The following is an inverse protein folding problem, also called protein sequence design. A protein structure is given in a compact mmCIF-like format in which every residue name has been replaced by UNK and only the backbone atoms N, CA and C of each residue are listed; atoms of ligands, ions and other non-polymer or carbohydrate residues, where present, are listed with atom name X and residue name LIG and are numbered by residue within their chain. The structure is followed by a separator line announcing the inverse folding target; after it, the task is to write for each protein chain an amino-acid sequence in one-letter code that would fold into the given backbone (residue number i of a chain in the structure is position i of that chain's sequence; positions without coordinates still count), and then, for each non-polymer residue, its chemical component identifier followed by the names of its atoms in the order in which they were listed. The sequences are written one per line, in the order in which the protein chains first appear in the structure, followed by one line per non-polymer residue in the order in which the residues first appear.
data_IF_049744719934
#
_entry.id   IF_049744719934
#
_cell.length_a   1.000
_cell.length_b   1.000
_cell.length_c   1.000
_cell.angle_alpha   90.00
_cell.angle_beta   90.00
_cell.angle_gamma   90.00
#
_symmetry.space_group_name_H-M   'P 1'
#
loop_
_entity.id
_entity.type
_entity.pdbx_description
1 polymer ?
#
# COMPACT_ATOMS: atom_id res chain seq x y z
N UNK A 1 -35.02 -32.19 -48.76
CA UNK A 1 -36.18 -31.59 -47.79
C UNK A 1 -35.54 -31.90 -46.55
N UNK A 2 -36.00 -30.31 -45.57
CA UNK A 2 -36.25 -30.63 -43.85
C UNK A 2 -35.35 -31.66 -42.87
N UNK A 3 -35.14 -30.80 -42.35
CA UNK A 3 -35.19 -30.00 -41.37
C UNK A 3 -34.37 -30.57 -40.03
N UNK A 4 -33.79 -29.18 -38.90
CA UNK A 4 -34.06 -29.33 -38.37
C UNK A 4 -33.56 -29.90 -36.43
N UNK A 5 -32.96 -29.48 -35.81
CA UNK A 5 -32.70 -29.38 -34.37
C UNK A 5 -31.27 -29.34 -33.72
N UNK A 6 -31.16 -27.82 -33.06
CA UNK A 6 -30.28 -27.44 -32.66
C UNK A 6 -30.62 -27.08 -30.95
N UNK A 7 -29.63 -26.83 -30.36
CA UNK A 7 -29.14 -26.83 -29.16
C UNK A 7 -29.28 -28.21 -27.72
N UNK A 8 -28.17 -28.46 -27.39
CA UNK A 8 -28.63 -28.34 -25.79
C UNK A 8 -27.00 -29.30 -25.18
N UNK A 9 -25.70 -28.70 -25.06
CA UNK A 9 -25.09 -29.49 -23.62
C UNK A 9 -24.03 -28.73 -24.52
N UNK A 10 -23.16 -27.71 -23.60
CA UNK A 10 -22.07 -26.91 -23.76
C UNK A 10 -21.98 -26.20 -22.17
N UNK A 11 -22.03 -26.21 -21.20
CA UNK A 11 -22.20 -25.73 -20.08
C UNK A 11 -21.56 -26.49 -18.81
N UNK A 12 -20.43 -26.57 -18.12
CA UNK A 12 -19.41 -26.50 -17.05
C UNK A 12 -18.51 -26.90 -17.61
N UNK A 13 -17.53 -26.25 -17.29
CA UNK A 13 -16.31 -26.97 -17.08
C UNK A 13 -15.14 -25.60 -17.09
N UNK A 14 -15.91 -24.39 -16.02
CA UNK A 14 -15.03 -23.54 -15.78
C UNK A 14 -14.99 -22.87 -14.88
N UNK A 15 -14.49 -24.02 -14.12
CA UNK A 15 -14.21 -23.55 -12.56
C UNK A 15 -13.92 -24.87 -11.39
N UNK A 16 -12.73 -24.32 -12.00
CA UNK A 16 -11.24 -25.38 -10.71
C UNK A 16 -10.26 -25.11 -10.82
N UNK A 17 -9.71 -23.94 -11.39
CA UNK A 17 -8.33 -23.77 -10.38
C UNK A 17 -7.67 -23.04 -10.01
N UNK A 18 -8.41 -22.97 -8.79
CA UNK A 18 -8.18 -21.66 -7.78
C UNK A 18 -6.66 -22.93 -6.80
N UNK A 19 -5.65 -22.40 -7.36
CA UNK A 19 -4.26 -23.18 -6.95
C UNK A 19 -3.96 -22.17 -5.59
N UNK A 20 -4.28 -23.05 -4.14
CA UNK A 20 -4.32 -22.75 -3.33
C UNK A 20 -2.69 -22.00 -2.88
N UNK A 21 -2.47 -20.96 -3.54
CA UNK A 21 -1.21 -20.46 -2.68
C UNK A 21 -1.61 -19.34 -1.39
N UNK A 22 -1.60 -20.66 -0.18
CA UNK A 22 -1.60 -19.89 0.78
C UNK A 22 0.04 -19.54 1.12
N UNK A 23 -0.22 -18.08 1.06
CA UNK A 23 0.90 -16.92 1.23
C UNK A 23 0.75 -17.70 3.14
N UNK A 24 1.43 -18.14 3.38
CA UNK A 24 2.24 -18.08 4.92
C UNK A 24 2.91 -16.47 4.89
N UNK A 25 2.00 -15.22 5.65
CA UNK A 25 2.79 -14.67 6.03
C UNK A 25 3.43 -14.56 6.93
N UNK A 26 4.15 -15.59 6.79
CA UNK A 26 5.69 -14.96 7.85
C UNK A 26 5.79 -13.32 7.82
N UNK A 27 4.87 -13.18 9.28
CA UNK A 27 5.34 -11.88 9.63
C UNK A 27 7.25 -12.49 10.18
N UNK A 28 8.02 -11.95 9.03
CA UNK A 28 9.30 -11.62 9.76
C UNK A 28 9.33 -10.77 10.64
N UNK A 29 9.34 -11.14 11.64
CA UNK A 29 9.99 -10.86 12.81
C UNK A 29 11.73 -9.70 11.97
N UNK A 30 11.05 -8.70 11.84
CA UNK A 30 12.66 -7.94 11.17
C UNK A 30 12.19 -6.67 10.30
N UNK A 31 10.65 -6.28 10.03
CA UNK A 31 10.21 -4.79 9.80
C UNK A 31 9.77 -4.93 11.13
N UNK A 32 10.20 -3.84 11.78
CA UNK A 32 10.01 -3.02 12.75
C UNK A 32 9.02 -2.18 12.88
N UNK A 33 7.47 -2.32 12.34
CA UNK A 33 6.46 -1.52 12.70
C UNK A 33 6.56 -0.75 13.85
N UNK A 34 7.80 0.60 13.65
CA UNK A 34 7.64 1.31 15.21
C UNK A 34 6.51 2.07 15.18
N UNK A 35 5.82 1.23 16.56
CA UNK A 35 4.95 1.69 17.21
C UNK A 35 5.01 3.72 16.99
N UNK A 36 4.39 4.42 16.06
CA UNK A 36 4.44 6.01 16.83
C UNK A 36 3.80 6.42 17.93
N UNK A 37 4.42 7.52 18.36
CA UNK A 37 3.51 7.95 19.57
C UNK A 37 2.50 8.74 19.15
N UNK A 38 1.15 8.66 19.70
CA UNK A 38 0.19 9.14 19.47
C UNK A 38 0.12 10.67 19.09
N UNK A 39 -0.06 11.04 18.08
CA UNK A 39 -0.38 12.40 17.21
C UNK A 39 -1.89 12.93 17.90
N UNK A 40 -1.39 14.07 18.83
CA UNK A 40 -2.74 13.90 19.70
C UNK A 40 -3.56 14.44 19.10
N UNK A 41 -4.10 14.86 17.59
CA UNK A 41 -4.97 14.92 16.85
C UNK A 41 -5.78 14.02 15.87
N UNK A 42 -5.00 13.01 15.72
CA UNK A 42 -5.22 11.93 14.92
C UNK A 42 -6.34 11.11 15.58
N UNK A 43 -7.64 10.80 15.25
CA UNK A 43 -8.67 9.80 15.44
C UNK A 43 -9.69 9.63 14.39
N UNK A 44 -10.80 8.85 14.88
CA UNK A 44 -12.06 8.04 13.84
C UNK A 44 -12.91 8.85 15.09
N UNK A 45 -13.88 9.62 14.71
CA UNK A 45 -14.81 10.15 15.40
C UNK A 45 -15.78 8.95 14.98
N UNK A 46 -16.54 8.30 16.25
CA UNK A 46 -18.00 7.66 15.56
C UNK A 46 -18.83 7.90 16.15
N UNK A 47 -19.03 9.00 16.88
CA UNK A 47 -20.20 9.63 17.65
C UNK A 47 -21.10 10.55 16.52
N UNK A 48 -20.42 10.99 15.35
CA UNK A 48 -20.77 11.35 13.96
C UNK A 48 -21.38 10.06 13.06
N UNK A 49 -21.61 9.07 13.95
CA UNK A 49 -22.40 8.13 12.80
C UNK A 49 -21.55 7.45 12.26
N UNK A 50 -21.86 5.89 11.15
CA UNK A 50 -21.55 5.28 10.91
C UNK A 50 -22.42 4.19 9.40
N UNK A 51 -21.56 4.04 8.54
CA UNK A 51 -22.70 2.71 7.53
C UNK A 51 -22.78 1.71 8.50
N UNK A 52 -24.01 1.03 8.00
CA UNK A 52 -24.29 -0.09 8.65
C UNK A 52 -23.38 -1.27 8.23
N UNK A 53 -22.60 -2.04 9.12
CA UNK A 53 -21.62 -3.47 9.24
C UNK A 53 -22.54 -4.67 9.22
N UNK A 54 -22.28 -5.45 8.39
CA UNK A 54 -23.30 -6.80 8.48
C UNK A 54 -22.02 -7.78 9.30
N UNK A 55 -22.22 -8.33 10.30
CA UNK A 55 -21.01 -9.45 11.24
C UNK A 55 -21.35 -10.78 10.97
N UNK A 56 -20.14 -11.66 9.95
CA UNK A 56 -20.59 -12.95 9.72
C UNK A 56 -19.57 -13.16 10.99
N UNK A 57 -18.75 -13.35 11.63
CA UNK A 57 -18.32 -13.45 12.38
C UNK A 57 -18.08 -12.47 13.91
N UNK A 58 -17.98 -13.11 14.86
CA UNK A 58 -17.09 -12.00 16.20
C UNK A 58 -16.68 -12.46 17.20
N UNK A 59 -15.86 -11.79 17.61
CA UNK A 59 -14.74 -12.19 18.95
C UNK A 59 -15.15 -10.83 20.30
N UNK A 60 -14.70 -11.15 21.31
CA UNK A 60 -14.99 -10.36 21.75
C UNK A 60 -16.74 -10.03 23.01
N UNK A 61 -16.20 -9.11 23.48
CA UNK A 61 -17.70 -8.52 23.93
C UNK A 61 -17.36 -6.65 23.84
N UNK A 62 -18.76 -6.12 22.99
CA UNK A 62 -18.74 -4.62 22.87
C UNK A 62 -18.97 -4.29 23.93
N UNK A 63 -18.20 -3.01 24.52
CA UNK A 63 -17.96 -2.14 25.42
C UNK A 63 -19.62 -1.59 25.79
N UNK A 64 -20.11 -1.64 27.09
CA UNK A 64 -21.02 -0.72 27.27
C UNK A 64 -21.26 0.66 27.11
N UNK A 65 -22.52 1.39 27.33
CA UNK A 65 -22.44 2.84 27.52
C UNK A 65 -21.54 3.24 28.78
N UNK A 66 -21.02 2.31 29.60
CA UNK A 66 -20.19 2.87 30.92
C UNK A 66 -18.96 2.26 30.64
N UNK A 67 -18.62 1.88 29.01
CA UNK A 67 -16.99 1.28 29.13
C UNK A 67 -17.01 1.79 28.38
N UNK A 68 -14.98 2.50 28.15
CA UNK A 68 -14.83 3.08 26.89
C UNK A 68 -14.32 1.87 25.90
N UNK A 69 -14.76 2.53 24.47
CA UNK A 69 -14.24 1.96 23.15
C UNK A 69 -12.94 1.40 23.36
N UNK A 70 -12.87 -0.43 22.75
CA UNK A 70 -11.54 -0.76 22.50
C UNK A 70 -11.86 -1.59 21.57
N UNK A 71 -11.64 -1.05 20.28
CA UNK A 71 -11.59 -1.41 19.05
C UNK A 71 -10.68 -2.72 18.87
N UNK A 72 -9.71 -2.91 19.80
CA UNK A 72 -8.56 -4.15 19.78
C UNK A 72 -9.34 -5.52 20.29
N UNK A 73 -10.07 -5.49 21.23
CA UNK A 73 -10.70 -6.16 22.53
C UNK A 73 -12.33 -6.67 21.92
N UNK A 74 -12.62 -6.00 21.05
CA UNK A 74 -14.43 -6.58 20.40
C UNK A 74 -14.22 -6.04 18.90
N UNK A 75 -14.50 -7.24 18.09
CA UNK A 75 -14.73 -7.20 16.63
C UNK A 75 -16.58 -6.18 16.56
N UNK A 76 -17.30 -5.84 17.53
CA UNK A 76 -17.71 -5.18 17.29
C UNK A 76 -17.66 -3.19 17.69
N UNK A 77 -16.50 -3.36 18.36
CA UNK A 77 -16.13 -1.83 19.03
C UNK A 77 -15.04 -1.54 17.69
N UNK A 78 -14.46 -2.56 17.02
CA UNK A 78 -13.49 -2.28 15.82
C UNK A 78 -14.21 -1.99 15.07
N UNK A 79 -16.01 -2.56 14.64
CA UNK A 79 -17.07 -2.38 13.57
C UNK A 79 -17.44 -1.10 13.76
N UNK A 80 -17.52 -0.46 14.40
CA UNK A 80 -18.24 1.07 14.73
C UNK A 80 -16.95 1.84 14.34
N UNK A 81 -15.76 1.87 14.25
CA UNK A 81 -14.18 2.44 14.22
C UNK A 81 -14.52 2.39 12.58
N UNK A 82 -14.68 1.13 12.21
CA UNK A 82 -14.67 1.23 10.50
C UNK A 82 -15.85 1.30 9.75
N UNK A 83 -16.88 1.58 10.48
CA UNK A 83 -18.02 2.40 9.63
C UNK A 83 -18.25 3.38 9.90
N UNK A 84 -17.38 4.27 10.92
CA UNK A 84 -17.03 5.73 10.72
C UNK A 84 -16.10 6.16 9.56
N UNK A 85 -15.01 5.41 9.40
CA UNK A 85 -14.11 5.33 8.20
C UNK A 85 -15.24 5.26 6.53
N UNK A 86 -15.63 3.89 6.46
CA UNK A 86 -16.53 3.86 5.47
C UNK A 86 -17.46 4.86 4.93
N UNK A 87 -17.95 5.68 6.50
CA UNK A 87 -19.43 6.51 5.46
C UNK A 87 -18.21 7.75 5.43
N UNK A 88 -17.39 8.50 6.51
CA UNK A 88 -16.05 9.34 5.86
C UNK A 88 -15.60 9.01 4.07
N UNK A 89 -15.63 8.02 3.80
CA UNK A 89 -15.29 7.72 2.46
C UNK A 89 -15.91 7.73 1.70
N UNK A 90 -17.39 6.75 1.51
CA UNK A 90 -18.98 6.98 0.77
C UNK A 90 -19.24 9.19 0.34
N UNK A 91 -18.97 9.89 1.53
CA UNK A 91 -18.67 11.61 1.98
C UNK A 91 -17.94 11.74 0.72
N UNK A 92 -16.73 11.79 1.34
CA UNK A 92 -15.81 12.20 0.15
C UNK A 92 -15.69 11.61 -0.93
N UNK A 93 -16.22 10.41 -1.51
CA UNK A 93 -16.24 9.91 -3.24
C UNK A 93 -17.52 10.40 -3.55
N UNK A 94 -18.63 10.72 -3.08
CA UNK A 94 -19.77 11.41 -3.29
C UNK A 94 -19.81 12.95 -3.89
N UNK A 95 -18.75 13.58 -3.08
CA UNK A 95 -18.30 15.06 -3.23
C UNK A 95 -17.05 15.16 -4.67
N UNK A 96 -16.06 14.23 -4.41
CA UNK A 96 -15.27 14.31 -5.90
C UNK A 96 -16.06 13.67 -7.02
N UNK A 97 -16.82 13.28 -7.07
CA UNK A 97 -17.50 12.26 -8.30
C UNK A 97 -18.72 13.40 -8.79
N UNK A 98 -19.08 14.17 -7.66
CA UNK A 98 -20.18 15.43 -7.64
C UNK A 98 -19.16 16.65 -8.48
N UNK A 99 -18.44 16.53 -7.94
CA UNK A 99 -17.50 17.83 -8.26
C UNK A 99 -16.69 17.72 -9.68
N UNK A 100 -16.60 16.67 -10.10
CA UNK A 100 -16.36 15.79 -11.41
C UNK A 100 -17.43 15.70 -12.39
N UNK A 101 -18.70 15.88 -11.89
CA UNK A 101 -19.96 16.11 -12.78
C UNK A 101 -19.99 14.08 -13.38
N UNK A 102 -19.64 13.95 -12.06
CA UNK A 102 -19.71 12.31 -12.48
C UNK A 102 -21.31 11.91 -12.19
N UNK A 103 -21.60 10.97 -12.39
CA UNK A 103 -22.75 10.08 -11.95
C UNK A 103 -22.51 9.99 -10.21
N UNK A 104 -23.51 10.35 -9.72
CA UNK A 104 -23.50 10.11 -7.96
C UNK A 104 -23.15 8.76 -7.80
N UNK A 105 -22.61 9.06 -6.90
CA UNK A 105 -21.87 7.51 -6.01
C UNK A 105 -23.20 6.67 -5.59
N UNK A 106 -23.06 5.12 -5.93
CA UNK A 106 -24.50 4.65 -5.54
C UNK A 106 -23.07 3.51 -4.70
N UNK A 107 -23.90 3.25 -3.14
CA UNK A 107 -22.75 2.62 -2.14
C UNK A 107 -23.02 0.98 -2.29
N UNK A 108 -21.84 0.57 -2.21
CA UNK A 108 -21.74 -1.03 -2.83
C UNK A 108 -23.14 -2.05 -2.36
N UNK A 109 -23.41 -2.70 -3.08
CA UNK A 109 -24.78 -3.44 -3.18
C UNK A 109 -24.89 -4.25 -1.85
N UNK A 110 -23.90 -4.95 -2.17
CA UNK A 110 -23.38 -6.31 -0.97
C UNK A 110 -22.88 -5.62 0.58
N UNK A 111 -22.43 -4.40 0.65
CA UNK A 111 -22.33 -3.67 1.39
C UNK A 111 -21.02 -4.37 2.21
N UNK A 112 -20.98 -3.50 3.08
CA UNK A 112 -19.70 -4.00 4.39
C UNK A 112 -19.66 -5.13 5.29
N UNK A 113 -18.90 -5.66 5.39
CA UNK A 113 -18.87 -7.32 6.10
C UNK A 113 -17.75 -7.48 6.68
N UNK A 114 -18.38 -7.65 7.86
CA UNK A 114 -16.85 -7.77 9.10
C UNK A 114 -17.17 -9.64 9.26
N UNK A 115 -16.20 -9.92 9.16
CA UNK A 115 -15.52 -11.50 9.53
C UNK A 115 -14.24 -11.70 10.57
N UNK A 116 -14.65 -12.65 11.59
CA UNK A 116 -13.46 -13.06 12.21
C UNK A 116 -12.96 -14.68 11.27
N UNK A 117 -11.56 -13.99 11.16
CA UNK A 117 -11.09 -14.96 10.54
C UNK A 117 -10.57 -16.40 11.35
N UNK A 118 -10.39 -16.17 12.86
CA UNK A 118 -10.26 -17.31 13.48
C UNK A 118 -12.12 -17.89 13.77
N UNK A 119 -13.07 -17.67 13.37
CA UNK A 119 -14.55 -17.95 13.33
C UNK A 119 -14.42 -19.51 13.07
N UNK A 120 -15.76 -20.18 13.55
CA UNK A 120 -15.99 -21.77 13.11
C UNK A 120 -15.74 -21.99 11.56
N UNK A 121 -15.38 -22.84 11.24
CA UNK A 121 -15.06 -23.51 9.90
C UNK A 121 -16.65 -23.20 9.40
N UNK A 122 -16.64 -22.74 8.15
CA UNK A 122 -18.41 -23.21 7.58
C UNK A 122 -18.90 -21.51 7.56
N UNK A 123 -18.35 -20.62 8.19
CA UNK A 123 -19.13 -19.00 8.01
C UNK A 123 -18.29 -18.36 6.79
N UNK A 124 -19.33 -17.88 5.79
CA UNK A 124 -18.86 -17.82 4.52
C UNK A 124 -19.14 -15.87 4.26
N UNK A 125 -18.94 -15.16 3.80
CA UNK A 125 -19.03 -13.77 3.79
C UNK A 125 -18.63 -13.15 2.70
N UNK A 126 -19.64 -12.78 1.49
CA UNK A 126 -19.45 -12.22 0.24
C UNK A 126 -18.16 -13.13 -0.30
N UNK A 127 -17.35 -12.82 -0.89
CA UNK A 127 -16.43 -13.78 -1.82
C UNK A 127 -15.77 -14.62 -0.87
N UNK A 128 -15.71 -14.23 0.34
CA UNK A 128 -14.89 -15.80 1.44
C UNK A 128 -15.84 -16.81 1.56
N UNK A 129 -15.52 -17.57 1.21
CA UNK A 129 -15.63 -19.51 1.19
C UNK A 129 -15.54 -19.68 3.00
N UNK A 130 -14.01 -19.36 3.43
CA UNK A 130 -13.87 -19.84 4.87
C UNK A 130 -12.88 -18.89 5.38
N UNK A 131 -12.92 -19.01 7.08
CA UNK A 131 -12.68 -17.33 7.60
C UNK A 131 -11.61 -17.32 7.59
N UNK A 132 -10.43 -18.87 7.40
CA UNK A 132 -8.74 -18.19 7.04
C UNK A 132 -8.61 -18.12 5.97
N UNK A 133 -9.42 -17.86 4.82
CA UNK A 133 -9.06 -17.28 3.73
C UNK A 133 -8.97 -15.23 4.01
N UNK A 134 -9.55 -14.73 4.66
CA UNK A 134 -9.51 -13.37 5.15
C UNK A 134 -8.27 -12.79 5.87
N UNK A 135 -8.12 -14.23 6.35
CA UNK A 135 -7.11 -13.58 7.70
C UNK A 135 -5.86 -12.34 7.21
N UNK A 136 -6.06 -11.77 8.06
CA UNK A 136 -5.21 -10.39 7.95
C UNK A 136 -5.66 -9.76 7.05
N UNK A 137 -7.02 -9.54 6.29
CA UNK A 137 -6.99 -9.38 5.00
C UNK A 137 -7.97 -8.24 4.95
N UNK A 138 -8.26 -7.78 4.08
CA UNK A 138 -9.90 -7.14 3.47
C UNK A 138 -9.84 -7.15 1.83
N UNK A 139 -10.66 -7.21 1.43
CA UNK A 139 -11.16 -7.34 -0.02
C UNK A 139 -12.37 -6.75 -0.42
N UNK A 140 -12.64 -5.94 -1.26
CA UNK A 140 -13.17 -5.50 -2.37
C UNK A 140 -13.73 -6.83 -2.92
N UNK A 141 -14.61 -7.71 -2.85
CA UNK A 141 -15.71 -8.34 -3.57
C UNK A 141 -16.48 -7.91 -5.22
N UNK A 142 -15.68 -8.23 -6.40
CA UNK A 142 -16.38 -7.47 -7.53
C UNK A 142 -17.74 -8.37 -8.18
N UNK A 143 -17.66 -9.49 -7.80
CA UNK A 143 -18.97 -10.29 -8.31
C UNK A 143 -20.24 -9.83 -6.83
N UNK A 144 -20.35 -9.47 -6.09
CA UNK A 144 -21.50 -9.33 -5.27
C UNK A 144 -21.26 -7.74 -4.78
N UNK A 145 -20.21 -6.63 -4.89
CA UNK A 145 -20.29 -5.51 -4.85
C UNK A 145 -19.83 -5.03 -3.04
N UNK A 146 -19.29 -5.52 -2.83
CA UNK A 146 -19.40 -5.10 -1.20
C UNK A 146 -18.20 -5.39 -0.76
N UNK A 147 -17.45 -5.15 0.18
CA UNK A 147 -16.23 -5.44 1.29
C UNK A 147 -16.06 -5.86 2.26
N UNK A 148 -14.86 -6.95 2.36
CA UNK A 148 -15.46 -7.78 3.57
C UNK A 148 -13.94 -7.55 4.44
N UNK A 149 -13.55 -7.35 5.39
CA UNK A 149 -12.42 -7.57 5.98
C UNK A 149 -12.22 -7.95 7.65
N UNK A 150 -11.11 -8.85 7.87
CA UNK A 150 -11.32 -9.56 9.29
C UNK A 150 -11.16 -8.40 10.26
N UNK A 151 -11.86 -8.90 11.24
CA UNK A 151 -12.43 -8.18 12.28
C UNK A 151 -11.31 -8.77 13.39
N UNK A 152 -10.32 -9.77 13.22
CA UNK A 152 -9.65 -10.38 14.58
C UNK A 152 -8.13 -9.78 13.93
N UNK A 153 -8.17 -10.06 13.11
CA UNK A 153 -6.66 -10.40 12.52
C UNK A 153 -6.22 -8.66 11.96
N UNK A 154 -6.82 -8.55 11.11
CA UNK A 154 -6.69 -7.12 10.01
C UNK A 154 -6.98 -6.15 10.97
N UNK A 155 -8.00 -5.62 11.52
CA UNK A 155 -8.54 -4.13 12.53
C UNK A 155 -7.89 -3.97 13.47
N UNK A 156 -7.49 -5.02 14.44
CA UNK A 156 -6.29 -4.84 15.16
C UNK A 156 -4.56 -4.71 15.05
N UNK A 157 -4.26 -5.41 13.74
CA UNK A 157 -3.19 -4.86 13.26
C UNK A 157 -2.56 -3.30 12.75
N UNK A 158 -3.83 -2.88 12.22
CA UNK A 158 -4.29 -1.70 11.49
C UNK A 158 -3.82 -0.55 12.51
N UNK A 159 -5.26 -0.78 13.86
CA UNK A 159 -5.07 0.15 14.47
C UNK A 159 -3.85 0.04 15.84
N UNK A 160 -3.06 -1.22 16.27
CA UNK A 160 -2.44 -1.21 17.18
C UNK A 160 -1.04 -0.56 16.68
N UNK A 161 -0.47 -1.34 15.49
CA UNK A 161 0.22 -0.63 14.35
C UNK A 161 0.84 0.80 13.68
N UNK A 162 -0.34 0.56 13.12
CA UNK A 162 -0.54 1.73 12.42
C UNK A 162 -1.35 3.17 12.78
N UNK A 163 -2.16 2.69 13.86
CA UNK A 163 -3.55 4.05 14.23
C UNK A 163 -4.53 4.38 13.52
N UNK A 164 -5.43 5.32 13.69
CA UNK A 164 -6.28 5.60 12.71
C UNK A 164 -6.05 6.29 11.16
N UNK A 165 -4.43 6.87 11.26
CA UNK A 165 -4.84 7.26 9.74
C UNK A 165 -4.61 5.70 9.09
N UNK A 166 -3.39 4.52 9.60
CA UNK A 166 -2.72 3.60 8.63
C UNK A 166 -4.76 2.64 8.40
N UNK A 167 -5.56 2.67 9.30
CA UNK A 167 -6.66 2.05 9.12
C UNK A 167 -7.59 2.68 8.02
N UNK A 168 -7.92 4.08 7.86
CA UNK A 168 -8.54 4.66 7.17
C UNK A 168 -7.55 4.73 5.87
N UNK A 169 -6.13 4.74 5.58
CA UNK A 169 -5.91 4.46 4.12
C UNK A 169 -6.11 2.96 3.77
N UNK A 170 -5.87 1.92 4.37
CA UNK A 170 -6.19 0.66 3.95
C UNK A 170 -7.67 0.47 3.63
N UNK A 171 -8.43 0.97 4.07
CA UNK A 171 -9.84 1.13 4.21
C UNK A 171 -10.27 1.99 2.63
N UNK A 172 -9.66 2.92 2.66
CA UNK A 172 -9.62 3.70 1.62
C UNK A 172 -8.96 3.14 0.15
N UNK A 173 -7.82 2.35 -0.03
CA UNK A 173 -7.68 1.40 -0.90
C UNK A 173 -8.80 0.38 -1.19
N UNK A 174 -9.67 -0.35 -0.67
CA UNK A 174 -10.62 -1.23 -0.68
C UNK A 174 -11.99 -0.53 -1.40
N UNK A 175 -11.92 0.53 -0.76
CA UNK A 175 -13.26 1.36 -1.34
C UNK A 175 -12.64 2.24 -2.92
N UNK A 176 -11.44 2.54 -2.74
CA UNK A 176 -10.93 2.38 -4.36
C UNK A 176 -11.71 1.58 -5.18
N UNK A 177 -11.32 0.41 -5.06
CA UNK A 177 -11.75 -0.78 -5.89
C UNK A 177 -13.50 -0.76 -6.60
N UNK A 178 -14.29 -0.10 -5.17
CA UNK A 178 -15.37 0.05 -5.18
C UNK A 178 -16.23 1.26 -6.07
N UNK A 179 -15.30 2.23 -6.04
CA UNK A 179 -15.12 3.59 -6.87
C UNK A 179 -14.95 3.24 -8.57
N UNK A 180 -13.59 1.99 -8.76
CA UNK A 180 -13.49 1.99 -10.02
C UNK A 180 -14.25 1.26 -10.62
N UNK A 181 -15.14 0.41 -9.99
CA UNK A 181 -16.71 -0.52 -10.39
C UNK A 181 -17.97 0.62 -11.07
N UNK A 182 -17.58 2.25 -10.48
CA UNK A 182 -18.32 3.06 -10.56
C UNK A 182 -18.14 4.04 -11.76
N UNK A 183 -16.88 4.22 -11.95
CA UNK A 183 -16.12 5.20 -12.78
C UNK A 183 -15.73 4.68 -14.21
N UNK A 184 -14.98 3.54 -14.15
CA UNK A 184 -14.17 2.79 -14.93
C UNK A 184 -14.56 1.79 -15.85
N UNK A 185 -14.20 0.62 -15.83
CA UNK A 185 -14.36 -0.52 -16.87
C UNK A 185 -14.88 -1.34 -15.89
N UNK A 186 -16.02 -2.27 -16.28
CA UNK A 186 -16.63 -3.02 -15.45
C UNK A 186 -15.80 -3.76 -14.67
N UNK A 187 -15.93 -4.88 -13.91
CA UNK A 187 -15.07 -6.50 -13.59
C UNK A 187 -14.89 -7.50 -14.67
N UNK A 188 -16.04 -7.16 -15.31
CA UNK A 188 -16.43 -8.30 -16.75
C UNK A 188 -15.57 -7.78 -17.79
N UNK A 189 -15.53 -6.66 -17.96
CA UNK A 189 -14.63 -5.77 -18.83
C UNK A 189 -12.92 -6.01 -18.94
N UNK A 190 -13.10 -5.78 -17.44
CA UNK A 190 -11.76 -6.12 -17.01
C UNK A 190 -10.81 -7.53 -17.32
N UNK A 191 -11.93 -8.30 -16.65
CA UNK A 191 -11.54 -9.60 -16.93
C UNK A 191 -11.08 -10.54 -18.26
N UNK A 192 -12.18 -9.69 -19.32
CA UNK A 192 -12.19 -9.78 -20.41
C UNK A 192 -11.15 -9.58 -21.34
N UNK A 193 -9.80 -8.31 -20.75
CA UNK A 193 -9.21 -7.73 -21.29
C UNK A 193 -7.39 -7.72 -20.15
N UNK A 194 -7.28 -9.08 -20.05
CA UNK A 194 -6.09 -8.79 -18.62
C UNK A 194 -5.36 -8.31 -19.51
N UNK A 195 -4.72 -8.15 -20.34
CA UNK A 195 -3.18 -7.22 -20.94
C UNK A 195 -3.59 -5.73 -20.90
N UNK A 196 -4.64 -5.13 -21.36
CA UNK A 196 -5.16 -3.55 -20.88
C UNK A 196 -5.47 -3.33 -19.36
N UNK A 197 -5.76 -4.45 -18.55
CA UNK A 197 -6.46 -4.17 -17.36
C UNK A 197 -5.31 -5.74 -16.63
N UNK A 198 -4.51 -5.66 -16.32
CA UNK A 198 -3.86 -6.38 -14.91
C UNK A 198 -4.05 -5.86 -13.33
N UNK A 199 -3.80 -7.27 -12.94
CA UNK A 199 -4.23 -7.07 -11.77
C UNK A 199 -3.38 -5.51 -10.90
N UNK A 200 -1.89 -5.42 -11.20
CA UNK A 200 -1.07 -4.50 -10.79
C UNK A 200 -1.56 -3.40 -11.51
N UNK A 201 -2.08 -3.08 -12.31
CA UNK A 201 -2.88 -2.00 -12.50
C UNK A 201 -4.50 -1.74 -12.18
N UNK A 202 -5.09 -2.43 -11.58
CA UNK A 202 -6.20 -2.67 -10.51
C UNK A 202 -5.93 -1.57 -9.75
N UNK A 203 -5.20 -2.48 -8.96
CA UNK A 203 -4.22 -2.04 -7.69
C UNK A 203 -3.64 -0.60 -7.59
N UNK A 204 -2.55 -0.04 -8.35
CA UNK A 204 -1.94 0.70 -8.45
C UNK A 204 -3.13 1.96 -8.34
N UNK A 205 -4.35 1.45 -9.39
CA UNK A 205 -5.57 2.36 -9.41
C UNK A 205 -6.38 2.60 -7.97
N UNK A 206 -6.31 1.76 -6.73
CA UNK A 206 -6.59 1.54 -5.94
C UNK A 206 -6.12 2.64 -4.24
N UNK A 207 -4.19 1.92 -4.74
CA UNK A 207 -3.60 2.77 -4.07
C UNK A 207 -3.42 4.47 -4.22
N UNK A 208 -4.09 4.56 -6.00
CA UNK A 208 -3.47 6.27 -6.27
C UNK A 208 -5.15 6.54 -5.27
N UNK A 209 -6.69 5.83 -5.55
CA UNK A 209 -7.48 6.40 -4.77
C UNK A 209 -7.30 6.77 -3.44
N UNK A 210 -6.39 5.71 -2.80
CA UNK A 210 -6.35 5.69 -1.25
C UNK A 210 -5.27 6.96 -1.21
N UNK A 211 -4.44 7.72 -2.02
CA UNK A 211 -3.83 8.47 -1.44
C UNK A 211 -4.79 9.98 -1.68
N UNK A 212 -5.80 10.02 -2.90
CA UNK A 212 -6.17 11.23 -3.05
C UNK A 212 -6.99 11.50 -1.81
N UNK A 213 -7.97 10.46 -1.28
CA UNK A 213 -8.60 10.24 0.38
C UNK A 213 -7.86 10.83 0.85
N UNK A 214 -6.55 10.25 0.93
CA UNK A 214 -5.55 11.03 2.27
C UNK A 214 -5.52 12.58 2.28
N UNK A 215 -5.00 13.34 1.04
CA UNK A 215 -5.27 14.50 0.75
C UNK A 215 -6.70 15.28 0.65
N UNK A 216 -7.35 14.47 0.79
CA UNK A 216 -8.82 15.28 1.29
C UNK A 216 -9.10 14.80 2.81
N UNK A 217 -8.43 13.83 3.53
CA UNK A 217 -8.86 13.87 4.79
C UNK A 217 -8.00 14.72 5.66
N UNK A 218 -6.32 15.11 5.02
CA UNK A 218 -5.59 16.16 5.48
C UNK A 218 -6.67 17.60 5.41
N UNK A 219 -7.15 17.95 3.89
CA UNK A 219 -7.58 19.07 3.67
C UNK A 219 -9.05 19.54 4.51
N UNK A 220 -9.43 18.19 5.23
CA UNK A 220 -11.02 18.53 6.27
C UNK A 220 -10.74 18.17 7.23
N UNK A 221 -9.21 18.40 7.62
CA UNK A 221 -8.86 17.60 8.96
C UNK A 221 -9.70 18.63 10.59
N UNK A 222 -10.00 19.97 10.25
CA UNK A 222 -10.23 20.79 11.40
C UNK A 222 -11.89 21.36 10.74
N UNK A 223 -12.33 20.35 9.67
CA UNK A 223 -13.80 21.11 9.48
C UNK A 223 -14.89 20.40 9.87
N UNK A 224 -15.85 21.34 10.80
CA UNK A 224 -17.06 20.28 11.69
C UNK A 224 -17.73 19.41 10.68
N UNK A 225 -17.86 18.16 11.55
CA UNK A 225 -18.59 16.99 11.06
C UNK A 225 -17.35 15.90 10.17
N UNK A 226 -16.58 16.02 10.31
CA UNK A 226 -14.83 15.22 9.80
C UNK A 226 -15.50 13.96 11.09
N UNK A 227 -15.44 12.54 10.23
CA UNK A 227 -15.46 11.86 10.95
C UNK A 227 -13.81 11.09 11.20
N UNK A 228 -13.06 11.31 10.31
CA UNK A 228 -11.43 11.02 10.02
C UNK A 228 -10.97 12.01 10.27
N UNK A 229 -9.72 12.26 11.34
CA UNK A 229 -9.26 13.38 11.35
C UNK A 229 -7.77 12.63 11.24
N UNK A 230 -7.21 13.12 9.77
CA UNK A 230 -5.52 12.39 9.70
C UNK A 230 -4.91 13.94 9.29
N UNK A 231 -3.97 14.39 10.55
CA UNK A 231 -3.47 15.47 10.56
C UNK A 231 -1.99 15.08 9.32
N UNK A 232 -1.30 15.73 9.16
CA UNK A 232 -0.27 15.77 8.02
C UNK A 232 0.65 15.06 8.59
N UNK A 233 1.23 15.27 10.34
CA UNK A 233 2.25 14.38 10.50
C UNK A 233 2.16 12.99 10.47
N UNK A 234 0.52 12.72 10.68
CA UNK A 234 0.33 11.44 10.77
C UNK A 234 0.01 10.22 8.96
N UNK A 235 0.67 11.32 7.84
CA UNK A 235 0.64 10.61 6.87
C UNK A 235 1.67 9.51 6.65
N UNK A 236 3.03 9.71 7.54
CA UNK A 236 3.99 8.26 7.15
C UNK A 236 3.41 7.15 7.45
N UNK A 237 2.18 6.98 8.91
CA UNK A 237 1.81 5.74 9.71
C UNK A 237 0.82 5.69 8.60
N UNK A 238 0.02 6.98 8.25
CA UNK A 238 -1.23 6.49 7.01
C UNK A 238 -0.68 5.56 5.87
N UNK A 239 0.29 6.03 4.72
CA UNK A 239 0.74 4.98 3.84
C UNK A 239 1.33 4.04 4.36
N UNK A 240 2.01 3.36 5.44
CA UNK A 240 2.43 2.42 6.05
C UNK A 240 2.05 1.13 5.80
N UNK A 241 0.49 0.83 5.99
CA UNK A 241 -0.07 -0.59 6.30
C UNK A 241 0.46 -0.78 4.54
N UNK A 242 0.47 0.06 3.63
CA UNK A 242 0.26 -0.30 1.96
C UNK A 242 1.63 -0.79 1.54
N UNK A 243 2.68 0.17 2.35
CA UNK A 243 3.91 -0.33 1.92
C UNK A 243 4.54 -1.60 3.09
N UNK A 244 3.80 -2.10 3.75
CA UNK A 244 4.31 -3.32 4.20
C UNK A 244 3.90 -4.43 4.22
N UNK A 245 2.83 -4.02 4.03
CA UNK A 245 1.65 -5.08 3.02
C UNK A 245 2.27 -5.17 1.12
N UNK A 246 3.34 -4.62 1.20
CA UNK A 246 3.67 -4.91 -0.20
C UNK A 246 4.33 -6.40 -0.38
N UNK A 247 3.84 -6.84 -1.92
CA UNK A 247 4.16 -7.85 -2.56
C UNK A 247 5.93 -8.30 -2.24
N UNK A 248 5.52 -10.00 -1.74
CA UNK A 248 7.61 -9.95 -2.58
C UNK A 248 7.76 -9.97 -3.53
N UNK A 249 9.06 -9.67 -3.33
CA UNK A 249 9.92 -9.95 -4.62
C UNK A 249 9.71 -10.58 -6.05
N UNK A 250 9.36 -11.89 -5.40
CA UNK A 250 8.95 -13.53 -6.29
C UNK A 250 7.91 -13.39 -6.70
N UNK A 251 7.20 -12.25 -6.27
CA UNK A 251 5.70 -12.02 -7.06
C UNK A 251 5.83 -11.51 -8.50
N UNK A 252 5.15 -12.40 -9.81
CA UNK A 252 5.06 -11.97 -10.64
C UNK A 252 4.15 -10.43 -10.88
N UNK A 253 4.57 -9.53 -12.07
CA UNK A 253 3.73 -8.86 -11.77
C UNK A 253 2.72 -8.33 -12.54
N UNK A 254 2.70 -9.41 -13.54
CA UNK A 254 1.47 -10.26 -14.12
C UNK A 254 0.55 -11.25 -13.45
N UNK A 255 0.91 -11.53 -12.12
CA UNK A 255 0.06 -12.18 -11.22
C UNK A 255 -1.15 -11.72 -10.96
N UNK A 256 -2.03 -12.67 -10.66
CA UNK A 256 -3.53 -11.82 -10.77
C UNK A 256 -3.97 -11.25 -9.31
N UNK A 257 -2.77 -11.53 -8.26
CA UNK A 257 -2.44 -11.00 -7.01
C UNK A 257 -1.41 -10.14 -6.86
N UNK A 258 -0.99 -9.21 -7.75
CA UNK A 258 0.14 -8.33 -7.54
C UNK A 258 -0.23 -6.79 -7.54
N UNK A 259 0.13 -6.56 -6.44
CA UNK A 259 -0.09 -5.25 -5.69
C UNK A 259 1.05 -3.90 -6.00
N UNK A 260 2.49 -4.74 -6.07
CA UNK A 260 3.78 -4.10 -6.29
C UNK A 260 4.35 -4.29 -5.14
N UNK A 261 5.69 -3.61 -5.31
CA UNK A 261 6.62 -3.45 -4.49
C UNK A 261 6.33 -2.17 -3.31
N UNK A 262 6.73 -1.96 -2.11
CA UNK A 262 6.78 -0.69 -1.72
C UNK A 262 6.86 0.65 -2.35
N UNK A 263 8.02 0.70 -2.98
CA UNK A 263 8.04 2.23 -3.55
C UNK A 263 6.71 2.27 -4.70
N UNK A 264 6.85 0.89 -5.36
CA UNK A 264 5.48 1.31 -6.20
C UNK A 264 4.29 1.59 -6.00
N UNK A 265 4.51 1.34 -4.79
CA UNK A 265 2.73 1.05 -3.95
C UNK A 265 2.81 2.66 -3.60
N UNK A 266 3.75 3.05 -3.13
CA UNK A 266 4.08 4.93 -2.73
C UNK A 266 3.82 5.21 -3.44
N UNK A 267 4.45 5.35 -5.03
CA UNK A 267 4.45 5.76 -6.12
C UNK A 267 2.74 6.04 -7.04
N UNK A 268 2.18 5.48 -6.51
CA UNK A 268 0.88 4.78 -6.64
C UNK A 268 -0.30 6.67 -6.08
N UNK A 269 0.12 6.11 -4.46
CA UNK A 269 -0.43 6.92 -3.25
C UNK A 269 -0.11 8.61 -4.32
N UNK A 270 1.33 8.72 -4.01
CA UNK A 270 1.33 9.96 -4.55
C UNK A 270 1.14 11.00 -5.74
N UNK A 271 0.69 9.17 -6.72
CA UNK A 271 -0.08 10.00 -7.79
C UNK A 271 -1.84 10.53 -7.84
N UNK A 272 -2.48 9.76 -6.86
CA UNK A 272 -3.88 10.42 -6.35
C UNK A 272 -3.69 11.89 -5.19
N UNK A 273 -2.36 11.49 -4.22
CA UNK A 273 -2.18 12.53 -3.35
C UNK A 273 -2.26 13.91 -3.97
N UNK A 274 -1.80 13.90 -5.40
CA UNK A 274 -1.10 14.95 -5.77
C UNK A 274 -1.98 15.61 -6.80
N UNK A 275 -2.23 14.76 -8.05
CA UNK A 275 -3.28 14.29 -9.24
C UNK A 275 -4.61 14.71 -8.79
N UNK A 276 -5.24 14.40 -7.21
CA UNK A 276 -6.60 13.96 -7.26
C UNK A 276 -7.25 13.52 -7.63
N UNK A 277 -8.46 12.79 -7.41
CA UNK A 277 -9.23 11.86 -6.98
C UNK A 277 -9.82 11.24 -8.80
N UNK A 278 -9.61 12.23 -9.47
CA UNK A 278 -9.92 11.81 -11.26
C UNK A 278 -9.37 10.98 -11.67
N UNK A 279 -7.56 11.56 -11.74
CA UNK A 279 -6.27 11.06 -12.44
C UNK A 279 -6.32 9.64 -11.82
N UNK A 280 -6.89 8.94 -11.03
CA UNK A 280 -6.40 7.44 -10.65
C UNK A 280 -7.02 6.70 -11.74
N UNK A 281 -8.46 6.74 -12.96
CA UNK A 281 -8.80 6.31 -13.03
C UNK A 281 -8.25 6.58 -14.42
N UNK A 282 -6.38 7.40 -15.21
CA UNK A 282 -6.27 7.69 -16.28
C UNK A 282 -5.39 7.13 -16.31
N UNK A 283 -4.86 6.15 -14.69
CA UNK A 283 -3.78 5.38 -15.13
C UNK A 283 -4.03 3.95 -16.33
N UNK A 284 -2.96 3.96 -16.92
CA UNK A 284 -2.84 2.44 -17.83
C UNK A 284 -1.57 2.11 -17.24
N UNK A 285 -1.35 0.84 -18.30
CA UNK A 285 -0.09 -0.13 -18.27
C UNK A 285 1.03 0.90 -18.95
N UNK A 286 0.51 1.77 -19.65
CA UNK A 286 1.73 2.88 -20.37
C UNK A 286 2.31 3.61 -18.82
N UNK A 287 1.54 4.01 -18.51
CA UNK A 287 2.37 4.97 -16.89
C UNK A 287 3.28 3.97 -16.09
N UNK A 288 2.96 2.99 -16.01
CA UNK A 288 3.04 1.81 -15.00
C UNK A 288 5.10 1.80 -15.36
N UNK A 289 5.28 1.83 -16.84
CA UNK A 289 6.26 1.43 -17.46
C UNK A 289 7.07 2.41 -17.80
N UNK A 290 6.95 3.91 -17.68
CA UNK A 290 6.94 5.09 -17.82
C UNK A 290 7.33 5.84 -16.40
N UNK A 291 6.12 7.05 -16.49
CA UNK A 291 6.23 7.81 -15.43
C UNK A 291 6.62 7.55 -14.09
N UNK A 292 5.23 6.27 -13.77
CA UNK A 292 5.37 5.27 -12.48
C UNK A 292 5.85 4.32 -12.81
N UNK A 293 6.90 4.10 -13.70
CA UNK A 293 7.89 2.48 -13.97
C UNK A 293 8.31 1.41 -13.07
N UNK A 294 7.22 0.52 -13.04
CA UNK A 294 7.62 -0.61 -11.89
C UNK A 294 9.39 -1.25 -11.31
N UNK A 295 9.27 -1.64 -10.28
CA UNK A 295 9.94 -2.15 -9.45
C UNK A 295 9.89 -3.39 -9.45
N UNK A 296 8.82 -3.68 -9.25
CA UNK A 296 7.96 -5.70 -9.50
C UNK A 296 8.28 -5.85 -10.89
N UNK A 297 9.19 -6.67 -10.69
CA UNK A 297 9.22 -7.66 -11.95
C UNK A 297 10.39 -7.25 -13.07
N UNK A 298 11.12 -5.65 -12.61
CA UNK A 298 12.25 -5.04 -13.77
C UNK A 298 13.06 -5.84 -14.09
N UNK A 299 13.69 -5.61 -15.33
CA UNK A 299 14.56 -6.91 -15.73
C UNK A 299 16.07 -6.41 -14.68
N UNK A 300 16.96 -7.06 -15.11
CA UNK A 300 18.39 -6.80 -14.53
C UNK A 300 18.98 -6.76 -13.06
N UNK A 301 17.34 -7.42 -12.45
CA UNK A 301 17.32 -7.30 -11.00
C UNK A 301 17.01 -8.78 -10.48
N UNK A 302 18.01 -9.34 -9.74
CA UNK A 302 17.57 -11.12 -9.20
C UNK A 302 16.46 -10.92 -7.68
N UNK A 303 15.64 -11.65 -8.59
CA UNK A 303 14.43 -11.99 -7.56
C UNK A 303 14.50 -12.70 -6.47
N UNK A 304 15.53 -13.54 -6.78
CA UNK A 304 15.60 -14.87 -5.00
C UNK A 304 16.94 -14.75 -5.38
N UNK A 305 17.56 -13.67 -4.67
CA UNK A 305 18.94 -13.80 -3.90
C UNK A 305 19.43 -14.52 -3.07
N UNK A 306 20.66 -15.36 -3.27
CA UNK A 306 21.42 -16.03 -2.51
C UNK A 306 21.24 -15.70 -0.86
N UNK A 307 21.00 -16.63 0.33
CA UNK A 307 20.86 -16.58 1.76
C UNK A 307 22.01 -15.91 2.45
N UNK A 308 23.23 -15.77 1.68
CA UNK A 308 24.79 -15.23 1.84
C UNK A 308 24.58 -13.80 1.67
N UNK A 309 24.91 -12.86 2.18
CA UNK A 309 25.24 -10.89 1.63
C UNK A 309 26.23 -11.09 0.98
N UNK A 310 25.64 -10.08 -0.02
CA UNK A 310 26.08 -9.41 -1.16
C UNK A 310 27.85 -9.03 -0.59
N UNK A 311 27.92 -8.28 0.26
CA UNK A 311 28.93 -8.17 0.70
C UNK A 311 29.43 -8.88 2.07
N UNK A 312 30.91 -9.07 2.46
CA UNK A 312 31.37 -10.00 3.53
C UNK A 312 31.06 -9.49 4.65
N UNK A 313 30.42 -7.91 4.80
CA UNK A 313 30.30 -6.90 6.10
C UNK A 313 29.43 -5.88 5.75
N UNK A 314 29.03 -5.55 6.32
CA UNK A 314 28.39 -3.95 6.61
C UNK A 314 29.04 -2.97 5.46
N UNK A 315 30.90 -2.44 6.47
CA UNK A 315 31.43 -1.87 6.00
C UNK A 315 32.07 -2.25 4.63
N UNK A 316 32.15 -3.39 4.23
CA UNK A 316 32.36 -3.24 2.47
C UNK A 316 31.22 -3.24 1.76
N UNK A 317 30.03 -3.01 2.43
CA UNK A 317 28.89 -2.56 1.75
C UNK A 317 29.08 -1.22 1.19
N UNK A 318 29.11 -0.58 2.21
CA UNK A 318 28.87 0.70 2.68
C UNK A 318 30.48 1.32 1.87
N UNK A 319 31.78 0.53 2.14
CA UNK A 319 33.24 1.31 0.92
C UNK A 319 32.40 1.08 -0.53
N UNK A 320 31.61 0.38 -0.90
CA UNK A 320 31.19 -0.08 -2.22
C UNK A 320 30.27 0.79 -2.40
N UNK A 321 28.91 1.26 -1.82
CA UNK A 321 28.36 2.50 -1.64
C UNK A 321 28.83 3.69 -2.22
N UNK A 322 30.25 4.06 -1.10
CA UNK A 322 30.98 5.35 -1.03
C UNK A 322 31.46 5.05 -2.11
N UNK A 323 32.10 4.15 -3.03
CA UNK A 323 32.48 4.26 -4.09
C UNK A 323 31.72 4.97 -5.62
N UNK A 324 30.14 3.84 -5.24
CA UNK A 324 28.83 4.14 -6.47
C UNK A 324 28.51 5.55 -5.81
N UNK A 325 28.48 6.11 -4.89
CA UNK A 325 27.83 7.50 -4.83
C UNK A 325 28.64 8.46 -5.02
N UNK A 326 30.06 8.51 -4.95
CA UNK A 326 31.03 9.24 -5.71
C UNK A 326 31.03 9.71 -7.12
N UNK A 327 30.51 8.35 -7.55
CA UNK A 327 30.74 8.44 -9.01
C UNK A 327 29.36 9.35 -9.05
N UNK A 328 28.47 9.00 -8.86
CA UNK A 328 26.81 9.54 -9.02
C UNK A 328 26.96 10.83 -8.86
N UNK A 329 27.68 11.42 -7.51
CA UNK A 329 27.34 12.79 -7.16
C UNK A 329 28.52 13.83 -7.50
N UNK A 330 29.68 13.20 -8.44
CA UNK A 330 30.81 14.11 -9.08
C UNK A 330 31.64 14.39 -7.89
N UNK A 331 31.85 13.56 -6.61
CA UNK A 331 32.66 14.51 -5.35
C UNK A 331 32.60 12.93 -3.91
N UNK A 332 33.79 13.25 -3.72
CA UNK A 332 33.73 12.04 -2.31
C UNK A 332 32.59 12.12 -1.66
N UNK A 333 31.95 10.66 -1.31
CA UNK A 333 30.53 10.66 -0.22
C UNK A 333 31.21 10.98 0.84
N UNK A 334 29.88 11.28 1.89
CA UNK A 334 29.95 11.43 2.68
C UNK A 334 29.95 10.54 3.74
N UNK A 335 30.50 10.29 4.95
CA UNK A 335 30.57 9.41 5.40
C UNK A 335 28.85 8.88 6.29
N UNK A 336 28.45 8.11 6.26
CA UNK A 336 26.76 8.16 6.99
C UNK A 336 27.17 7.90 8.70
N UNK A 337 26.38 8.42 9.26
CA UNK A 337 26.29 8.64 10.93
C UNK A 337 25.53 7.11 11.22
N UNK A 338 27.00 6.62 12.35
CA UNK A 338 26.77 5.34 13.04
C UNK A 338 25.62 4.85 13.35
N UNK A 339 24.18 6.11 13.93
CA UNK A 339 22.98 5.74 14.46
C UNK A 339 22.27 5.07 13.51
N UNK A 340 22.60 5.96 12.04
CA UNK A 340 21.99 5.68 11.10
C UNK A 340 22.47 4.25 10.39
N UNK A 341 23.33 4.24 10.39
CA UNK A 341 24.13 2.80 9.66
C UNK A 341 23.35 1.55 10.74
N UNK A 342 23.37 1.44 12.32
CA UNK A 342 22.65 0.60 13.04
C UNK A 342 21.47 0.37 12.82
N UNK A 343 20.51 1.28 12.23
CA UNK A 343 18.98 0.63 12.17
C UNK A 343 19.34 0.41 10.41
N UNK A 344 20.07 0.38 10.01
CA UNK A 344 20.34 -0.47 8.49
C UNK A 344 20.06 -1.93 8.47
N UNK A 345 20.67 -2.33 9.95
CA UNK A 345 21.35 -3.74 10.09
C UNK A 345 20.33 -4.66 10.12
N UNK A 346 18.94 -4.54 9.96
CA UNK A 346 17.80 -5.52 10.02
C UNK A 346 17.38 -5.33 8.23
N UNK A 347 17.43 -4.09 8.18
CA UNK A 347 16.80 -4.05 6.54
C UNK A 347 17.79 -4.34 5.64
N UNK A 348 18.85 -4.57 5.24
CA UNK A 348 19.43 -5.08 4.11
C UNK A 348 20.96 -4.13 4.04
N UNK A 349 21.92 -4.70 2.83
CA UNK A 349 22.82 -4.05 2.45
C UNK A 349 22.64 -3.08 1.50
N UNK A 350 21.79 -2.92 0.99
CA UNK A 350 21.22 -1.64 -0.10
C UNK A 350 20.74 -0.87 0.84
N UNK A 351 20.30 -0.66 2.17
CA UNK A 351 19.72 0.21 3.04
C UNK A 351 21.17 0.51 3.86
N UNK A 352 22.56 -0.05 3.75
CA UNK A 352 23.60 0.31 4.62
C UNK A 352 24.40 1.54 3.22
N UNK A 353 24.15 0.66 2.08
CA UNK A 353 24.62 2.04 1.03
C UNK A 353 23.59 3.36 0.71
N UNK A 354 22.45 3.19 1.10
CA UNK A 354 21.51 4.51 0.99
C UNK A 354 21.71 5.63 1.88
N UNK A 355 22.26 4.75 3.06
CA UNK A 355 22.62 5.93 4.45
C UNK A 355 24.04 6.52 3.79
N UNK A 356 24.39 6.11 3.31
CA UNK A 356 26.05 6.83 2.00
C UNK A 356 25.46 8.02 1.61
N UNK A 357 24.52 7.52 0.33
CA UNK A 357 23.73 8.02 -0.34
C UNK A 357 22.81 9.22 0.49
N UNK A 358 22.66 9.07 1.31
CA UNK A 358 21.56 10.15 2.58
C UNK A 358 22.32 10.89 2.80
N UNK A 359 23.63 10.60 3.34
CA UNK A 359 24.38 11.39 4.40
C UNK A 359 25.43 12.20 3.01
N UNK A 360 25.58 12.22 1.87
CA UNK A 360 26.01 13.14 0.99
C UNK A 360 24.88 14.18 0.23
N UNK A 361 23.80 13.42 -0.04
CA UNK A 361 22.75 14.14 -0.41
C UNK A 361 22.42 15.37 0.58
N UNK A 362 22.48 15.17 1.81
CA UNK A 362 22.30 15.92 2.56
C UNK A 362 23.57 17.46 2.89
N UNK A 363 24.73 16.68 2.68
CA UNK A 363 25.95 17.81 1.92
C UNK A 363 25.62 18.79 0.75
N UNK A 364 24.85 18.04 -0.23
CA UNK A 364 24.76 18.36 -1.30
C UNK A 364 23.84 19.45 -0.89
N UNK A 365 22.63 19.09 -0.67
CA UNK A 365 21.12 20.33 -0.69
C UNK A 365 20.65 20.89 0.56
N UNK A 366 21.44 20.67 1.80
CA UNK A 366 20.99 21.09 2.89
C UNK A 366 19.96 21.14 3.73
N UNK A 367 18.81 20.00 3.19
CA UNK A 367 18.03 19.65 3.50
C UNK A 367 17.80 18.17 3.26
N UNK A 368 16.56 17.70 4.17
CA UNK A 368 16.76 16.02 4.43
C UNK A 368 15.34 15.76 3.57
N UNK A 369 14.77 16.82 2.97
CA UNK A 369 14.06 16.67 1.37
C UNK A 369 14.88 16.18 0.26
N UNK A 370 15.93 17.35 0.46
CA UNK A 370 16.57 17.14 -0.55
C UNK A 370 17.51 16.04 -0.66
N UNK A 371 17.95 15.48 0.55
CA UNK A 371 18.91 14.18 0.24
C UNK A 371 18.00 12.85 0.50
N UNK A 372 16.94 13.27 0.64
CA UNK A 372 15.57 11.72 0.17
C UNK A 372 15.64 11.67 -1.08
N UNK A 373 15.80 12.79 -2.10
CA UNK A 373 15.41 12.69 -3.38
C UNK A 373 16.55 12.32 -4.19
N UNK A 374 17.74 12.82 -3.55
CA UNK A 374 18.90 12.22 -3.91
C UNK A 374 19.26 10.89 -3.87
N UNK A 375 19.16 10.50 -2.41
CA UNK A 375 19.58 8.92 -2.03
C UNK A 375 17.98 8.16 -3.11
N UNK A 376 16.96 8.68 -3.70
CA UNK A 376 16.21 8.00 -4.49
C UNK A 376 16.64 8.26 -5.90
N UNK A 377 17.41 9.52 -6.45
CA UNK A 377 17.90 9.00 -7.55
C UNK A 377 19.03 8.82 -7.98
N UNK A 378 20.01 8.14 -6.43
CA UNK A 378 21.02 7.16 -6.42
C UNK A 378 20.63 5.88 -6.66
N UNK A 379 19.37 5.34 -6.02
CA UNK A 379 18.83 4.28 -5.80
C UNK A 379 18.25 3.74 -7.37
N UNK A 380 17.55 4.89 -8.14
CA UNK A 380 17.34 4.58 -9.42
C UNK A 380 18.52 3.98 -10.52
N UNK A 381 19.98 5.12 -10.18
CA UNK A 381 20.82 4.97 -11.40
C UNK A 381 21.31 3.68 -11.16
N UNK A 382 21.55 2.94 -10.08
CA UNK A 382 21.98 1.69 -9.71
C UNK A 382 21.16 0.56 -9.86
N UNK A 383 19.78 0.61 -9.48
CA UNK A 383 18.38 -0.59 -9.72
C UNK A 383 18.27 -0.53 -11.12
N UNK A 384 18.60 -1.84 -11.57
CA UNK A 384 18.64 -2.75 -12.45
C UNK A 384 19.25 -2.77 -13.57
N UNK A 385 20.45 -1.82 -13.38
CA UNK A 385 21.68 -1.75 -13.96
C UNK A 385 22.67 -2.02 -13.44
N UNK A 386 23.24 -2.17 -12.12
CA UNK A 386 24.37 -2.89 -11.52
C UNK A 386 24.53 -4.11 -12.23
N UNK A 387 25.63 -4.59 -11.88
CA UNK A 387 25.91 -5.93 -12.21
C UNK A 387 25.19 -6.46 -11.25
N UNK A 388 25.33 -8.48 -11.59
CA UNK A 388 24.88 -8.91 -10.26
C UNK A 388 25.61 -9.46 -9.30
N UNK A 389 25.42 -8.93 -8.00
CA UNK A 389 26.36 -9.00 -6.76
C UNK A 389 26.57 -7.78 -6.68
N UNK A 390 25.98 -6.89 -7.32
CA UNK A 390 26.00 -5.37 -7.11
C UNK A 390 24.96 -4.58 -6.22
N UNK A 391 24.92 -3.55 -5.37
CA UNK A 391 23.99 -2.96 -5.14
C UNK A 391 23.29 -2.63 -6.25
N UNK A 392 22.41 -2.60 -6.37
CA UNK A 392 21.04 -2.36 -7.13
C UNK A 392 20.73 -3.30 -8.28
N UNK A 393 21.40 -4.60 -7.71
CA UNK A 393 20.95 -5.65 -8.90
C UNK A 393 19.90 -6.45 -7.80
N UNK A 394 19.67 -6.61 -6.98
CA UNK A 394 18.68 -7.66 -6.38
C UNK A 394 17.15 -6.51 -6.47
N UNK A 395 16.06 -7.33 -6.28
CA UNK A 395 14.72 -7.17 -6.96
C UNK A 395 14.17 -6.14 -5.23
N UNK A 396 14.28 -6.55 -4.17
CA UNK A 396 14.19 -5.75 -2.72
C UNK A 396 14.83 -4.38 -2.96
N UNK A 397 16.39 -4.25 -3.36
CA UNK A 397 17.21 -3.11 -2.98
C UNK A 397 16.52 -1.74 -2.79
N UNK A 398 15.71 -1.20 -3.92
CA UNK A 398 15.10 0.12 -3.40
C UNK A 398 13.96 0.00 -2.75
N UNK A 399 13.05 -1.32 -1.92
CA UNK A 399 12.55 -0.41 -1.48
C UNK A 399 13.55 -0.90 0.15
N UNK A 400 14.71 -1.62 0.32
CA UNK A 400 15.72 -1.28 1.50
C UNK A 400 15.54 -0.14 1.57
N UNK A 401 16.51 0.93 0.93
CA UNK A 401 16.40 2.17 0.74
C UNK A 401 15.46 2.81 1.01
N UNK A 402 14.21 2.83 0.19
CA UNK A 402 12.84 3.35 1.29
C UNK A 402 12.72 3.16 2.71
N UNK A 403 12.95 1.66 2.93
CA UNK A 403 12.14 1.15 4.81
C UNK A 403 14.05 2.04 5.15
N UNK A 404 14.60 2.21 4.63
CA UNK A 404 16.52 3.15 5.57
C UNK A 404 15.77 4.39 6.14
N UNK A 405 15.21 4.85 4.84
CA UNK A 405 14.18 6.15 5.21
C UNK A 405 13.35 6.21 6.12
N UNK A 406 12.48 5.26 6.38
CA UNK A 406 11.42 5.11 6.63
C UNK A 406 11.90 4.72 8.33
N UNK A 407 12.72 4.00 8.40
CA UNK A 407 13.39 4.05 9.90
C UNK A 407 13.77 5.26 10.70
N UNK A 408 13.88 6.18 10.64
CA UNK A 408 14.35 7.35 11.13
C UNK A 408 13.20 7.99 11.86
N UNK A 409 13.46 8.04 13.22
CA UNK A 409 12.63 9.14 14.01
C UNK A 409 12.14 10.30 13.51
N UNK A 410 11.02 10.77 13.44
CA UNK A 410 10.78 11.52 12.88
C UNK A 410 10.53 11.57 11.31
N UNK A 411 10.80 11.17 10.41
CA UNK A 411 10.57 11.37 9.09
C UNK A 411 8.91 11.35 8.22
N UNK A 412 9.10 12.47 7.73
CA UNK A 412 7.88 13.09 6.86
C UNK A 412 7.67 12.82 5.60
N UNK A 413 6.52 12.68 5.78
CA UNK A 413 6.22 12.14 4.08
C UNK A 413 6.48 13.29 3.26
N UNK A 414 6.82 14.16 3.17
CA UNK A 414 7.58 14.95 2.26
C UNK A 414 9.21 14.66 1.88
N UNK A 415 9.69 13.53 2.93
CA UNK A 415 10.71 13.20 2.38
C UNK A 415 10.23 11.57 1.74
N UNK A 416 9.33 11.29 2.31
CA UNK A 416 9.03 9.75 1.19
C UNK A 416 8.25 10.27 0.08
N UNK A 417 8.26 11.22 -0.28
CA UNK A 417 7.41 11.50 -1.44
C UNK A 417 8.84 12.34 -2.38
N UNK A 418 9.67 13.03 -2.16
CA UNK A 418 10.89 13.33 -2.38
C UNK A 418 11.85 12.29 -2.92
N UNK A 419 12.30 11.04 -1.94
CA UNK A 419 12.89 9.97 -2.24
C UNK A 419 12.11 9.25 -3.57
N UNK A 420 10.77 8.94 -3.59
CA UNK A 420 9.78 8.72 -4.55
C UNK A 420 10.31 9.44 -6.15
N UNK A 421 10.25 11.17 -5.93
CA UNK A 421 10.11 11.74 -7.00
C UNK A 421 11.87 11.71 -7.39
N UNK A 422 12.77 11.27 -6.93
CA UNK A 422 14.10 11.32 -7.05
C UNK A 422 14.40 9.91 -7.38
N UNK A 423 13.73 8.78 -7.67
CA UNK A 423 14.00 7.70 -8.30
C UNK A 423 13.27 7.90 -9.34
N UNK A 424 12.25 7.94 -9.88
CA UNK A 424 11.26 7.93 -11.03
C UNK A 424 11.88 8.94 -11.83
N UNK A 425 12.35 10.58 -11.24
CA UNK A 425 12.69 11.84 -12.37
C UNK A 425 13.90 11.97 -12.00
N UNK A 426 14.81 10.85 -11.81
CA UNK A 426 16.17 11.20 -11.57
C UNK A 426 16.59 12.49 -10.60
N UNK A 427 17.94 13.05 -10.81
CA UNK A 427 19.07 14.17 -9.90
C UNK A 427 18.04 15.49 -10.63
N UNK A 428 17.16 15.42 -11.60
CA UNK A 428 16.55 16.73 -12.18
C UNK A 428 15.11 17.12 -11.39
N UNK A 429 15.22 15.84 -10.38
CA UNK A 429 13.42 16.33 -9.90
C UNK A 429 14.06 16.71 -8.31
N UNK A 430 15.22 16.60 -8.09
CA UNK A 430 15.81 17.32 -6.72
C UNK A 430 15.79 18.90 -6.35
N UNK A 431 15.76 19.59 -7.64
CA UNK A 431 15.29 20.87 -7.29
C UNK A 431 17.46 21.33 -8.13
#
# INVERSE_FOLDING_TARGET
MSGGAARWAALLLSGLVMLLAVALVVVVAGSAGREGDPVAAERIDVTAGGVPIRTAGSFGTPATAADALDPLRSSADGDRVVAAVFADLEQFWSAALSAAGRTALVPPAGGFVSMDSLGPAGTRALCISQPSQIAGNAFYCPTQDGIVFDSAGLVPVLLGSYGSAGLAAAFAHEFGHAVQVRVGPTPAVRQADPDRYPAILIEAQADCAAGAYLAGAVAAVDQPGTRVHIPPASLVRAVAPLLDFRDQPSVAPTAPTAHGLGLDRLGFVLHGYRQGPMSCWDLTTDDLSTDLALTLGRSGVLVDPPATPRYPSTDAAVAAAAASVAAFAGRPAADPDPAELDRTATIGQFAAGSAVAWATGRQLTGTDTGAACFTGAWTASVFGTAPIGELGSWAGDADEALDQLRSWPGVTFDELAAFADGFHGGRAACG
#
